data_IF_840822530747
#
_entry.id   IF_840822530747
#
_cell.length_a   1.000
_cell.length_b   1.000
_cell.length_c   1.000
_cell.angle_alpha   90.00
_cell.angle_beta   90.00
_cell.angle_gamma   90.00
#
_symmetry.space_group_name_H-M   'P 1'
#
loop_
_entity.id
_entity.type
_entity.pdbx_description
1 polymer ?
#
# COMPACT_ATOMS: atom_id res chain seq x y z
N UNK A 1 0.97 3.25 27.61
CA UNK A 1 0.02 3.65 27.73
C UNK A 1 0.53 4.88 29.03
N UNK A 2 0.28 6.27 28.58
CA UNK A 2 0.95 7.00 29.64
C UNK A 2 0.12 7.50 31.15
N UNK A 3 0.36 7.87 31.86
CA UNK A 3 -0.42 8.29 33.34
C UNK A 3 -1.95 8.20 32.43
N UNK A 4 -2.40 8.86 31.54
CA UNK A 4 -3.53 9.48 31.42
C UNK A 4 -4.02 8.41 30.22
N UNK A 5 -3.49 7.27 29.81
CA UNK A 5 -4.80 6.15 29.28
C UNK A 5 -4.15 6.53 27.85
N UNK A 6 -3.49 7.72 27.55
CA UNK A 6 -3.51 7.80 26.18
C UNK A 6 -2.49 7.05 25.23
N UNK A 7 -2.70 5.95 24.29
CA UNK A 7 -1.56 5.61 23.83
C UNK A 7 -1.27 6.86 22.44
N UNK A 8 0.06 7.19 22.43
CA UNK A 8 0.94 7.97 21.56
C UNK A 8 1.30 6.74 20.30
N UNK A 9 0.15 6.67 19.31
CA UNK A 9 0.83 5.73 18.00
C UNK A 9 1.97 6.13 17.22
N UNK A 10 1.81 7.65 17.33
CA UNK A 10 3.06 7.82 16.42
C UNK A 10 3.61 9.43 16.93
N UNK A 11 4.74 9.64 16.65
CA UNK A 11 5.49 10.62 16.97
C UNK A 11 5.17 11.42 16.14
N UNK A 12 6.12 12.73 15.92
CA UNK A 12 5.81 13.81 15.31
C UNK A 12 6.90 12.79 14.03
N UNK A 13 6.15 13.10 12.88
CA UNK A 13 6.20 13.01 11.26
C UNK A 13 7.09 13.70 10.20
N UNK A 14 8.18 14.31 10.10
CA UNK A 14 7.99 15.18 8.71
C UNK A 14 8.82 14.27 7.71
N UNK A 15 7.91 13.92 6.50
CA UNK A 15 7.85 13.05 5.73
C UNK A 15 7.46 14.15 3.85
N UNK A 16 8.30 14.39 2.91
CA UNK A 16 7.47 14.39 1.80
C UNK A 16 7.92 13.02 1.12
N UNK A 17 6.67 12.98 -0.02
CA UNK A 17 6.90 12.06 -1.17
C UNK A 17 6.66 12.80 -2.28
N UNK A 18 7.88 12.56 -3.39
CA UNK A 18 7.44 13.07 -4.31
C UNK A 18 6.56 12.74 -5.34
N UNK A 19 5.94 13.05 -6.14
CA UNK A 19 4.97 12.71 -7.39
C UNK A 19 5.51 11.23 -8.07
N UNK A 20 4.79 10.01 -8.01
CA UNK A 20 5.45 8.93 -9.18
C UNK A 20 6.58 8.33 -8.08
N UNK A 21 6.93 8.48 -6.81
CA UNK A 21 7.31 7.80 -6.29
C UNK A 21 6.94 6.42 -5.91
N UNK A 22 7.52 5.17 -5.27
CA UNK A 22 7.09 4.33 -4.77
C UNK A 22 7.54 4.14 -3.49
N UNK A 23 6.91 4.31 -2.58
CA UNK A 23 7.46 4.56 -0.86
C UNK A 23 7.12 2.96 -0.65
N UNK A 24 7.40 1.98 0.28
CA UNK A 24 7.91 1.55 1.21
C UNK A 24 7.87 1.66 2.38
N UNK A 25 7.17 1.26 3.50
CA UNK A 25 6.84 1.48 5.14
C UNK A 25 7.50 0.24 5.61
N UNK A 26 8.74 -0.10 5.84
CA UNK A 26 8.01 -1.40 6.79
C UNK A 26 8.88 -1.15 8.28
N UNK A 27 8.50 -2.05 9.21
CA UNK A 27 8.71 -2.09 10.82
C UNK A 27 8.18 -3.09 11.65
N UNK A 28 8.48 -3.27 12.86
CA UNK A 28 7.83 -4.04 13.08
C UNK A 28 6.10 -4.13 13.65
N UNK A 29 5.38 -5.60 13.98
CA UNK A 29 4.33 -4.88 14.27
C UNK A 29 4.07 -4.21 15.60
N UNK A 30 2.94 -3.37 15.06
CA UNK A 30 2.41 -2.19 16.25
C UNK A 30 3.09 -0.94 16.05
N UNK A 31 4.63 -0.70 14.86
CA UNK A 31 4.79 0.52 14.79
C UNK A 31 4.02 1.67 14.45
N UNK A 32 2.91 1.72 14.22
CA UNK A 32 2.00 2.77 13.29
C UNK A 32 2.09 2.62 11.97
N UNK A 33 2.24 1.53 11.06
CA UNK A 33 2.19 1.93 9.73
C UNK A 33 0.99 1.41 8.79
N UNK A 34 0.04 0.98 9.31
CA UNK A 34 -1.45 1.21 9.35
C UNK A 34 -1.58 2.43 9.21
N UNK A 35 -1.33 3.16 10.94
CA UNK A 35 -2.03 4.68 11.12
C UNK A 35 -1.73 5.44 10.20
N UNK A 36 -0.39 5.46 9.82
CA UNK A 36 0.05 6.02 8.89
C UNK A 36 -0.79 6.20 7.31
N UNK A 37 -0.90 5.25 6.74
CA UNK A 37 -1.87 5.12 5.61
C UNK A 37 -3.18 5.33 5.89
N UNK A 38 -3.86 5.07 7.24
CA UNK A 38 -5.01 5.88 7.45
C UNK A 38 -4.60 7.19 7.22
N UNK A 39 -4.21 8.16 8.21
CA UNK A 39 -3.76 9.42 7.66
C UNK A 39 -4.03 9.82 6.52
N UNK A 40 -2.76 9.30 5.67
CA UNK A 40 -3.13 9.90 4.36
C UNK A 40 -4.24 9.58 3.66
N UNK A 41 -5.27 8.35 3.89
CA UNK A 41 -6.63 8.20 3.06
C UNK A 41 -7.17 9.08 3.26
N UNK A 42 -7.08 9.74 4.95
CA UNK A 42 -8.04 10.73 5.79
C UNK A 42 -9.16 9.91 6.21
N UNK A 43 -8.56 8.78 6.29
CA UNK A 43 -9.76 7.90 7.44
C UNK A 43 -9.71 8.55 8.83
N UNK A 44 -8.86 8.62 9.13
CA UNK A 44 -8.65 9.26 10.98
C UNK A 44 -7.76 11.23 10.85
N UNK A 45 -8.32 11.15 11.36
CA UNK A 45 -7.64 13.18 10.92
C UNK A 45 -5.79 12.54 12.23
N UNK A 46 -4.80 13.59 11.77
CA UNK A 46 -3.69 14.21 12.88
C UNK A 46 -4.31 14.49 13.82
N UNK A 47 -3.78 14.22 15.33
CA UNK A 47 -4.12 15.02 16.63
C UNK A 47 -3.47 16.49 16.18
N UNK A 48 -1.91 15.86 15.16
CA UNK A 48 -1.30 18.19 15.51
C UNK A 48 -0.92 17.98 14.52
N UNK A 49 -0.46 18.76 13.59
CA UNK A 49 -0.25 19.31 12.36
C UNK A 49 -1.16 18.86 10.82
N UNK A 50 -0.26 19.11 9.94
CA UNK A 50 -1.46 18.83 8.74
C UNK A 50 -0.36 17.39 7.89
N UNK A 51 -1.41 17.07 7.01
CA UNK A 51 -0.98 16.36 5.83
C UNK A 51 -1.82 17.14 5.01
N UNK A 52 -0.39 17.23 3.55
CA UNK A 52 -1.23 17.58 2.59
C UNK A 52 -0.76 16.72 1.24
N UNK A 53 -2.10 16.93 0.23
CA UNK A 53 -1.35 16.19 -0.87
C UNK A 53 -1.98 17.81 -2.11
N UNK A 54 -0.87 17.31 -3.32
CA UNK A 54 -0.79 18.69 -3.92
C UNK A 54 -0.35 19.89 -3.76
N UNK A 55 -0.23 20.50 -2.02
CA UNK A 55 -0.14 21.19 -1.46
C UNK A 55 -1.69 21.50 -0.63
N UNK A 56 -2.58 20.61 -1.05
CA UNK A 56 -3.81 20.73 -0.11
C UNK A 56 -4.48 20.12 1.07
N UNK A 57 -4.28 20.41 2.21
CA UNK A 57 -4.54 19.69 3.56
C UNK A 57 -5.56 18.80 3.16
N UNK A 58 -5.93 17.41 3.65
CA UNK A 58 -6.70 16.00 4.08
C UNK A 58 -7.31 16.38 4.83
N UNK A 59 -8.66 16.43 5.00
CA UNK A 59 -9.67 16.99 5.54
C UNK A 59 -10.50 15.36 5.71
N UNK A 60 -10.34 14.84 4.95
CA UNK A 60 -11.83 13.41 5.09
C UNK A 60 -10.71 12.92 3.33
N UNK A 61 -11.62 11.15 3.66
CA UNK A 61 -11.74 9.89 2.87
C UNK A 61 -11.85 10.82 1.15
N UNK A 62 -11.27 10.59 -0.05
CA UNK A 62 -11.57 11.32 -1.16
C UNK A 62 -10.97 10.68 -2.52
N UNK A 63 -12.03 10.42 -3.72
CA UNK A 63 -11.22 10.05 -4.90
C UNK A 63 -10.32 10.05 -4.96
N UNK A 64 -9.36 10.66 -4.54
CA UNK A 64 -7.59 11.15 -5.32
C UNK A 64 -6.81 10.20 -4.41
N UNK A 65 -7.32 9.48 -3.62
CA UNK A 65 -6.63 8.19 -2.82
C UNK A 65 -7.67 7.15 -3.05
N UNK A 66 -6.71 6.11 -3.19
CA UNK A 66 -7.12 4.73 -3.51
C UNK A 66 -6.47 3.83 -2.20
N UNK A 67 -7.05 2.95 -1.43
CA UNK A 67 -6.64 2.66 -0.64
C UNK A 67 -6.83 0.92 -0.80
N UNK A 68 -5.98 -0.18 -0.90
CA UNK A 68 -6.05 -1.94 -0.52
C UNK A 68 -5.41 -1.80 0.59
N UNK A 69 -6.75 -2.93 1.22
CA UNK A 69 -6.06 -3.00 2.42
C UNK A 69 -5.73 -4.58 2.44
N UNK A 70 -5.46 -5.46 3.24
CA UNK A 70 -4.66 -6.44 3.55
C UNK A 70 -5.89 -7.80 3.18
N UNK A 71 -6.52 -7.38 3.57
CA UNK A 71 -8.05 -8.38 3.18
C UNK A 71 -9.08 -7.93 1.98
N UNK A 72 -8.93 -8.40 0.77
CA UNK A 72 -9.34 -7.71 -0.26
C UNK A 72 -11.09 -7.33 0.57
N UNK A 73 -11.58 -5.82 1.03
CA UNK A 73 -13.19 -5.86 1.38
C UNK A 73 -13.94 -5.38 0.51
N UNK A 74 -14.50 -6.48 -0.53
CA UNK A 74 -15.02 -6.71 -1.23
C UNK A 74 -16.72 -6.67 -1.14
N UNK A 75 -17.53 -6.24 -1.89
CA UNK A 75 -18.78 -6.03 -1.34
C UNK A 75 -19.49 -6.94 -2.14
N UNK A 76 -19.36 -8.02 -0.21
CA UNK A 76 -19.43 -9.67 -1.23
C UNK A 76 -21.43 -10.18 -2.25
N UNK A 77 -22.58 -8.92 -1.54
CA UNK A 77 -23.35 -8.63 -2.22
C UNK A 77 -23.66 -8.52 -3.75
N UNK A 78 -22.17 -6.95 -4.28
CA UNK A 78 -22.37 -7.05 -5.87
C UNK A 78 -20.91 -8.46 -6.53
N UNK A 79 -21.58 -8.13 -7.58
CA UNK A 79 -20.46 -8.93 -8.52
C UNK A 79 -19.20 -8.50 -8.89
N UNK A 80 -18.59 -8.78 -9.35
CA UNK A 80 -16.91 -8.48 -9.70
C UNK A 80 -17.31 -7.35 -10.50
N UNK A 81 -17.46 -7.23 -11.57
CA UNK A 81 -18.05 -5.87 -12.35
C UNK A 81 -18.68 -4.97 -11.37
N UNK A 82 -19.66 -4.92 -10.66
CA UNK A 82 -20.11 -3.98 -9.69
C UNK A 82 -19.04 -3.67 -8.46
N UNK A 83 -18.70 -4.05 -8.00
CA UNK A 83 -17.34 -4.00 -7.14
C UNK A 83 -16.69 -3.07 -8.13
N UNK A 84 -15.54 -3.39 -9.01
CA UNK A 84 -14.81 -2.83 -9.62
C UNK A 84 -15.67 -1.29 -9.93
N UNK A 85 -17.03 -1.14 -10.76
CA UNK A 85 -17.35 -0.10 -11.14
C UNK A 85 -18.27 1.24 -10.06
N UNK A 86 -17.91 0.14 -8.49
CA UNK A 86 -19.11 1.17 -7.50
C UNK A 86 -18.69 2.50 -7.49
N UNK A 87 -17.67 2.86 -7.13
CA UNK A 87 -17.48 4.18 -7.33
C UNK A 87 -17.76 5.35 -8.47
N UNK A 88 -17.75 4.60 -9.60
CA UNK A 88 -17.97 5.43 -10.67
C UNK A 88 -19.73 5.66 -10.37
N UNK A 89 -20.64 4.59 -10.74
CA UNK A 89 -22.06 4.32 -10.29
C UNK A 89 -22.22 5.81 -9.21
N UNK A 90 -21.96 5.09 -8.12
CA UNK A 90 -21.88 6.72 -7.06
C UNK A 90 -21.95 7.78 -7.38
N UNK A 91 -21.14 8.19 -8.18
CA UNK A 91 -20.21 9.54 -9.00
C UNK A 91 -21.38 9.88 -10.14
N UNK A 92 -22.27 8.81 -10.43
CA UNK A 92 -22.66 8.24 -11.93
C UNK A 92 -21.83 9.06 -13.16
N UNK A 93 -20.76 8.46 -12.77
CA UNK A 93 -19.89 8.24 -13.86
C UNK A 93 -19.48 6.89 -14.61
N UNK A 94 -20.40 5.99 -14.67
CA UNK A 94 -20.13 4.76 -15.26
C UNK A 94 -19.92 5.05 -16.80
N UNK A 95 -18.72 4.34 -16.94
CA UNK A 95 -17.79 3.82 -18.24
C UNK A 95 -17.77 2.26 -18.31
N UNK A 96 -18.39 1.75 -18.93
CA UNK A 96 -18.19 0.10 -19.34
C UNK A 96 -16.98 -0.25 -19.24
N UNK A 97 -16.38 0.73 -20.70
CA UNK A 97 -15.49 0.36 -21.72
C UNK A 97 -14.20 0.07 -20.06
N UNK A 98 -13.80 1.40 -19.68
CA UNK A 98 -13.46 1.52 -18.30
C UNK A 98 -13.04 0.24 -17.17
N UNK A 99 -14.30 -0.30 -16.95
CA UNK A 99 -14.46 -1.13 -16.08
C UNK A 99 -14.21 -2.61 -16.75
N UNK A 100 -14.39 -2.50 -18.44
CA UNK A 100 -13.90 -3.72 -18.56
C UNK A 100 -12.59 -3.85 -19.28
N UNK A 101 -11.28 -3.07 -19.79
CA UNK A 101 -10.07 -2.96 -19.57
C UNK A 101 -9.36 -2.85 -18.25
N UNK A 102 -9.72 -2.46 -17.03
CA UNK A 102 -9.85 -2.70 -15.67
C UNK A 102 -9.76 -4.35 -15.19
N UNK A 103 -10.72 -5.04 -15.78
CA UNK A 103 -11.24 -6.12 -15.16
C UNK A 103 -9.82 -6.99 -16.06
N UNK A 104 -9.94 -6.77 -17.58
CA UNK A 104 -9.00 -7.49 -18.17
C UNK A 104 -6.95 -7.07 -18.00
N UNK A 105 -6.64 -5.53 -17.25
CA UNK A 105 -5.97 -5.41 -16.70
C UNK A 105 -4.83 -6.86 -16.15
N UNK A 106 -6.16 -7.07 -14.92
CA UNK A 106 -6.15 -8.09 -14.43
C UNK A 106 -6.48 -9.20 -14.61
N UNK A 107 -6.65 -9.73 -16.07
CA UNK A 107 -7.24 -11.14 -16.02
C UNK A 107 -8.07 -11.39 -15.63
N UNK A 108 -8.82 -11.29 -15.18
CA UNK A 108 -10.65 -11.80 -14.50
C UNK A 108 -11.50 -10.57 -15.48
N UNK A 109 -11.46 -10.94 -16.48
CA UNK A 109 -12.70 -10.08 -17.59
C UNK A 109 -13.99 -11.35 -17.75
N UNK A 110 -13.47 -12.59 -17.55
CA UNK A 110 -14.20 -13.64 -17.27
C UNK A 110 -15.28 -13.71 -16.14
N UNK A 111 -14.81 -13.24 -15.00
CA UNK A 111 -15.20 -13.67 -13.48
C UNK A 111 -15.98 -12.67 -13.54
N UNK A 112 -16.43 -11.11 -14.54
CA UNK A 112 -16.80 -10.09 -14.19
C UNK A 112 -18.09 -10.07 -13.30
N UNK A 113 -19.17 -11.75 -14.10
CA UNK A 113 -20.23 -11.60 -13.36
C UNK A 113 -20.20 -12.57 -11.80
N UNK A 114 -18.99 -12.63 -11.75
CA UNK A 114 -19.19 -13.83 -10.13
C UNK A 114 -19.33 -12.84 -9.05
N UNK A 115 -19.68 -13.46 -8.26
CA UNK A 115 -19.32 -13.06 -6.49
C UNK A 115 -17.92 -12.99 -6.00
N UNK A 116 -17.55 -12.16 -5.14
CA UNK A 116 -16.58 -12.70 -4.33
C UNK A 116 -16.12 -13.80 -3.75
N UNK A 117 -17.28 -14.40 -3.12
CA UNK A 117 -17.03 -15.96 -2.59
C UNK A 117 -16.97 -16.82 -3.50
N UNK A 118 -16.72 -16.58 -4.98
CA UNK A 118 -15.89 -17.56 -6.10
C UNK A 118 -14.83 -17.41 -6.09
N UNK A 119 -14.11 -16.31 -5.69
CA UNK A 119 -13.05 -16.27 -6.37
C UNK A 119 -11.74 -16.79 -5.40
N UNK A 120 -10.43 -17.33 -5.66
CA UNK A 120 -9.39 -17.34 -4.68
C UNK A 120 -8.81 -15.68 -3.82
N UNK A 121 -8.35 -16.09 -3.18
CA UNK A 121 -7.75 -14.74 -1.84
C UNK A 121 -6.72 -13.84 -2.72
N UNK A 122 -6.26 -14.32 -3.87
CA UNK A 122 -5.22 -13.79 -5.13
C UNK A 122 -5.95 -12.64 -5.93
N UNK A 123 -7.20 -13.49 -6.60
CA UNK A 123 -8.00 -12.90 -7.33
C UNK A 123 -9.32 -11.47 -6.85
N UNK A 124 -9.63 -11.74 -5.49
CA UNK A 124 -10.47 -10.96 -4.89
C UNK A 124 -9.29 -10.15 -4.24
N UNK A 125 -8.16 -10.14 -4.64
CA UNK A 125 -7.24 -8.84 -4.12
C UNK A 125 -6.91 -8.04 -5.17
N UNK A 126 -6.68 -8.66 -6.67
CA UNK A 126 -6.57 -7.99 -7.53
C UNK A 126 -8.21 -7.21 -8.50
N UNK A 127 -9.13 -7.57 -7.74
CA UNK A 127 -10.41 -7.20 -7.66
C UNK A 127 -10.15 -5.77 -7.24
N UNK A 128 -9.70 -5.77 -5.82
CA UNK A 128 -9.54 -5.04 -4.78
C UNK A 128 -8.81 -3.50 -5.52
N UNK A 129 -7.69 -4.33 -5.86
CA UNK A 129 -6.48 -3.05 -6.66
C UNK A 129 -7.17 -2.72 -7.84
N UNK A 130 -8.00 -2.86 -8.55
CA UNK A 130 -8.39 -2.24 -9.86
C UNK A 130 -9.50 -1.64 -9.07
N UNK A 131 -10.35 -2.09 -8.48
CA UNK A 131 -11.63 -1.13 -7.79
C UNK A 131 -10.97 0.24 -7.33
N UNK A 132 -9.64 -0.17 -6.68
CA UNK A 132 -9.00 1.38 -6.50
C UNK A 132 -8.35 2.26 -7.02
N UNK A 133 -7.86 1.70 -8.17
CA UNK A 133 -6.92 2.45 -9.53
C UNK A 133 -8.22 3.05 -10.14
N UNK A 134 -9.53 2.41 -10.33
CA UNK A 134 -10.76 3.05 -11.45
C UNK A 134 -10.69 4.65 -11.25
N UNK A 135 -10.99 5.20 -10.30
CA UNK A 135 -10.96 6.33 -10.25
C UNK A 135 -9.67 7.03 -10.76
N UNK A 136 -8.67 6.37 -10.85
CA UNK A 136 -7.07 7.01 -11.03
C UNK A 136 -7.17 7.96 -10.07
N UNK A 137 -6.61 7.70 -8.71
CA UNK A 137 -6.37 8.29 -7.78
C UNK A 137 -4.90 9.15 -7.80
N UNK A 138 -4.41 10.32 -7.00
CA UNK A 138 -3.10 10.54 -7.19
C UNK A 138 -2.34 9.99 -6.44
N UNK A 139 -3.06 9.21 -5.43
CA UNK A 139 -1.95 7.95 -4.61
C UNK A 139 -2.45 7.02 -4.63
N UNK A 140 -2.06 5.58 -4.22
CA UNK A 140 -2.40 4.76 -4.07
C UNK A 140 -1.74 3.98 -2.62
N UNK A 141 -2.44 3.78 -1.77
CA UNK A 141 -1.85 3.24 -0.17
C UNK A 141 -2.06 1.45 -0.74
N UNK A 142 -1.31 0.90 0.05
CA UNK A 142 -1.50 -0.22 0.25
C UNK A 142 -1.07 -0.86 1.56
N UNK A 143 -1.99 -1.51 2.23
CA UNK A 143 -1.71 -2.07 3.23
C UNK A 143 -1.65 -3.44 3.50
N UNK A 144 -0.32 -4.03 3.77
CA UNK A 144 -0.19 -5.53 3.79
C UNK A 144 -0.57 -6.13 2.47
N UNK A 145 -0.79 -5.42 1.04
CA UNK A 145 -1.66 -5.85 0.17
C UNK A 145 -1.35 -7.38 0.11
N UNK A 146 -0.19 -7.88 0.03
CA UNK A 146 0.69 -9.30 -0.63
C UNK A 146 0.17 -10.50 0.58
N UNK A 147 0.49 -10.35 1.91
CA UNK A 147 0.80 -10.76 3.20
C UNK A 147 -0.55 -12.24 3.42
N UNK A 148 -1.51 -12.75 2.60
CA UNK A 148 -2.66 -13.47 2.73
C UNK A 148 -1.96 -14.64 1.47
N UNK A 149 -1.41 -14.34 0.44
CA UNK A 149 -1.01 -14.84 -0.70
C UNK A 149 0.76 -15.81 -0.25
N UNK A 150 0.18 -16.93 -1.64
CA UNK A 150 1.04 -17.73 -1.40
C UNK A 150 2.51 -17.45 -1.97
N UNK A 151 3.35 -17.77 -1.99
CA UNK A 151 4.66 -17.17 -2.45
C UNK A 151 4.74 -17.30 -4.19
N UNK A 152 4.23 -17.76 -5.13
CA UNK A 152 4.24 -17.81 -6.46
C UNK A 152 3.05 -16.68 -6.79
N UNK A 153 2.08 -16.83 -6.18
CA UNK A 153 1.04 -15.70 -6.45
C UNK A 153 1.26 -14.50 -6.19
N UNK A 154 2.28 -13.99 -5.06
CA UNK A 154 2.43 -12.74 -4.65
C UNK A 154 3.74 -12.44 -5.37
N UNK A 155 4.67 -13.46 -6.31
CA UNK A 155 5.62 -12.92 -7.09
C UNK A 155 4.91 -12.12 -8.19
N UNK A 156 4.03 -12.56 -8.89
CA UNK A 156 3.16 -12.20 -10.05
C UNK A 156 2.21 -10.96 -9.61
N UNK A 157 1.94 -11.29 -8.47
CA UNK A 157 1.10 -9.95 -7.67
C UNK A 157 2.33 -8.45 -8.07
N UNK A 158 3.65 -8.47 -7.23
CA UNK A 158 4.76 -7.53 -7.16
C UNK A 158 4.54 -7.14 -8.44
N UNK A 159 4.88 -7.98 -9.59
CA UNK A 159 5.29 -8.01 -10.81
C UNK A 159 4.20 -6.71 -11.19
N UNK A 160 2.89 -7.52 -11.22
CA UNK A 160 1.49 -6.61 -11.76
C UNK A 160 1.41 -4.85 -11.55
N UNK A 161 1.75 -5.04 -9.98
CA UNK A 161 1.39 -3.84 -9.84
C UNK A 161 2.51 -2.66 -9.76
N UNK A 162 4.02 -3.64 -9.92
CA UNK A 162 4.94 -2.49 -10.54
C UNK A 162 4.61 -2.26 -11.79
N UNK A 163 4.01 -2.88 -12.75
CA UNK A 163 3.86 -2.69 -14.01
C UNK A 163 2.22 -1.13 -13.97
N UNK A 164 1.51 -1.57 -13.51
CA UNK A 164 0.84 -0.64 -12.99
C UNK A 164 1.19 0.59 -12.86
N UNK A 165 2.42 1.03 -11.58
CA UNK A 165 3.08 1.61 -11.04
C UNK A 165 3.17 2.40 -12.44
N UNK A 166 4.35 2.06 -13.41
CA UNK A 166 5.27 2.04 -14.40
C UNK A 166 4.44 2.99 -15.20
N UNK A 167 3.40 2.29 -15.83
CA UNK A 167 2.48 2.67 -16.62
C UNK A 167 1.55 3.84 -16.05
N UNK A 168 1.32 4.07 -15.23
CA UNK A 168 0.57 5.08 -14.76
C UNK A 168 1.28 5.95 -13.74
N UNK A 169 2.31 6.41 -13.70
CA UNK A 169 3.45 6.60 -12.82
C UNK A 169 2.61 7.50 -11.71
N UNK A 170 1.87 6.72 -10.81
CA UNK A 170 1.17 7.22 -9.81
C UNK A 170 2.18 6.65 -8.49
N UNK A 171 1.85 8.49 -7.38
CA UNK A 171 2.52 7.71 -6.01
C UNK A 171 1.63 6.40 -5.63
N UNK A 172 2.88 5.45 -4.48
CA UNK A 172 2.45 4.56 -4.43
C UNK A 172 3.28 4.76 -2.64
N UNK A 173 2.06 4.35 -1.46
CA UNK A 173 2.66 4.21 -0.48
C UNK A 173 2.64 3.02 0.07
N UNK A 174 3.14 2.27 0.15
CA UNK A 174 2.88 0.41 0.91
C UNK A 174 3.34 0.20 2.01
N UNK A 175 2.55 -0.61 2.95
CA UNK A 175 3.03 -0.90 4.12
C UNK A 175 3.04 -2.39 3.86
N UNK A 176 4.56 -2.67 4.24
CA UNK A 176 4.80 -4.26 4.46
C UNK A 176 5.44 -5.04 6.07
N UNK A 177 5.87 -5.97 6.15
CA UNK A 177 6.70 -6.68 7.24
C UNK A 177 7.51 -7.62 6.63
N UNK A 178 7.29 -7.50 4.96
CA UNK A 178 8.52 -8.20 4.61
C UNK A 178 9.58 -7.46 3.63
N UNK A 179 10.55 -7.28 3.71
CA UNK A 179 12.00 -6.31 3.65
C UNK A 179 12.56 -6.18 2.33
N UNK A 180 12.16 -7.99 1.83
CA UNK A 180 12.61 -8.11 0.86
C UNK A 180 11.51 -7.54 -0.65
N UNK A 181 10.30 -7.57 -0.22
CA UNK A 181 8.93 -7.26 -0.86
C UNK A 181 9.16 -5.71 -0.46
N UNK A 182 9.75 -4.89 0.19
CA UNK A 182 9.93 -3.42 0.46
C UNK A 182 11.18 -2.55 -0.67
N UNK A 183 12.00 -3.47 -0.61
CA UNK A 183 12.81 -3.23 -1.75
C UNK A 183 12.82 -3.68 -2.83
N UNK A 184 12.16 -4.37 -3.08
CA UNK A 184 12.11 -5.27 -4.64
C UNK A 184 10.66 -3.89 -5.10
N UNK A 185 9.73 -3.90 -4.66
CA UNK A 185 8.48 -2.75 -4.92
C UNK A 185 8.98 -1.46 -5.16
N UNK A 186 9.41 -0.98 -3.61
CA UNK A 186 9.74 0.51 -3.68
C UNK A 186 11.16 0.96 -4.52
N UNK A 187 11.38 2.34 -4.32
CA UNK A 187 11.95 3.37 -4.98
C UNK A 187 12.43 3.86 -3.83
N UNK A 188 12.19 3.86 -2.38
CA UNK A 188 12.17 4.64 -1.37
C UNK A 188 12.08 3.41 -0.31
N UNK A 189 12.55 3.12 0.85
CA UNK A 189 12.19 2.53 2.13
C UNK A 189 12.47 3.71 3.36
N UNK A 190 11.11 3.32 3.87
CA UNK A 190 11.01 4.12 5.29
C UNK A 190 10.89 3.08 6.25
N UNK A 191 12.11 2.85 7.17
CA UNK A 191 12.14 1.93 8.65
C UNK A 191 11.36 2.55 9.57
N UNK A 192 10.33 1.71 10.13
CA UNK A 192 9.92 2.77 11.29
C UNK A 192 10.07 1.57 12.91
N UNK A 193 10.25 2.39 13.61
CA UNK A 193 10.39 1.73 15.10
C UNK A 193 9.03 1.46 16.30
N UNK A 194 8.59 0.82 16.57
CA UNK A 194 7.30 0.84 17.91
C UNK A 194 7.67 2.23 18.68
N UNK A 195 6.81 2.46 20.02
CA UNK A 195 6.44 2.92 20.52
C UNK A 195 7.28 4.24 21.46
N UNK A 196 6.56 5.36 20.69
CA UNK A 196 5.79 5.77 20.06
C UNK A 196 6.28 5.57 18.33
N UNK A 197 5.15 4.93 17.30
CA UNK A 197 5.91 5.11 15.95
C UNK A 197 6.67 5.88 15.21
N UNK A 198 8.03 6.00 14.70
CA UNK A 198 8.68 6.64 14.36
C UNK A 198 9.41 6.30 13.10
N UNK A 199 9.71 7.17 11.83
CA UNK A 199 10.49 6.77 11.17
C UNK A 199 12.10 6.57 11.55
N UNK A 200 12.79 5.78 11.52
CA UNK A 200 14.06 5.64 11.81
C UNK A 200 14.53 5.84 10.57
N UNK A 201 15.04 5.29 9.65
CA UNK A 201 15.51 5.82 8.37
C UNK A 201 14.39 5.86 7.54
N UNK A 202 15.57 6.54 6.73
CA UNK A 202 14.44 6.71 5.34
C UNK A 202 15.83 6.73 4.06
N UNK A 203 15.51 5.23 3.32
CA UNK A 203 16.14 4.66 2.47
C UNK A 203 16.28 4.96 1.02
N UNK A 204 16.90 5.53 0.13
CA UNK A 204 16.82 5.51 -1.31
C UNK A 204 16.89 3.90 -2.24
N UNK A 205 16.70 3.58 -3.07
CA UNK A 205 16.68 2.08 -3.45
C UNK A 205 17.83 2.37 -4.52
N UNK A 206 18.49 2.65 -4.92
CA UNK A 206 19.28 2.76 -6.10
C UNK A 206 19.58 1.48 -6.77
N UNK A 207 18.80 0.35 -7.40
CA UNK A 207 18.54 -0.49 -8.09
C UNK A 207 18.14 -0.49 -9.58
N UNK A 208 19.27 -1.48 -10.26
CA UNK A 208 19.03 -1.13 -11.99
C UNK A 208 17.58 -1.90 -11.47
N UNK A 209 17.15 -1.34 -12.61
CA UNK A 209 15.54 -2.16 -13.22
C UNK A 209 15.89 -3.44 -14.59
N UNK A 210 15.14 -4.91 -14.03
CA UNK A 210 14.62 -5.35 -13.24
C UNK A 210 15.20 -5.75 -11.97
N UNK A 211 14.74 -5.41 -10.57
CA UNK A 211 15.76 -5.94 -9.55
C UNK A 211 15.66 -7.40 -9.37
N UNK A 212 16.95 -7.65 -9.42
CA UNK A 212 17.42 -9.21 -8.98
C UNK A 212 18.20 -9.27 -7.55
N UNK A 213 16.91 -10.00 -7.10
CA UNK A 213 16.91 -10.46 -5.34
C UNK A 213 18.40 -11.06 -5.01
N UNK A 214 18.90 -11.78 -6.18
CA UNK A 214 19.96 -12.45 -5.54
C UNK A 214 21.18 -11.72 -6.04
N UNK A 215 21.37 -10.06 -6.62
CA UNK A 215 22.45 -9.44 -6.55
C UNK A 215 22.99 -9.05 -5.23
N UNK A 216 24.26 -8.97 -5.36
CA UNK A 216 25.22 -8.19 -4.00
C UNK A 216 24.22 -6.92 -3.49
N UNK A 217 24.26 -5.96 -3.82
CA UNK A 217 23.47 -4.93 -3.59
C UNK A 217 22.27 -4.84 -3.64
N UNK A 218 21.40 -5.84 -3.52
CA UNK A 218 20.11 -6.02 -2.69
C UNK A 218 20.46 -6.56 -1.57
N UNK A 219 21.05 -7.47 -1.50
CA UNK A 219 21.65 -7.98 -0.07
C UNK A 219 22.20 -7.08 0.54
N UNK A 220 22.73 -6.16 0.32
CA UNK A 220 23.29 -5.17 1.05
C UNK A 220 22.62 -4.32 1.70
N UNK A 221 21.28 -3.96 1.13
CA UNK A 221 20.20 -3.22 1.64
C UNK A 221 19.68 -4.04 2.26
N UNK A 222 18.77 -5.55 2.23
CA UNK A 222 17.90 -6.61 3.04
C UNK A 222 19.06 -6.51 4.49
N UNK A 223 20.12 -6.70 4.62
CA UNK A 223 21.14 -6.88 5.56
C UNK A 223 21.22 -5.73 6.42
N UNK A 224 21.20 -4.15 5.64
CA UNK A 224 20.71 -2.94 6.23
C UNK A 224 19.94 -2.67 7.15
N UNK A 225 18.81 -3.16 6.33
CA UNK A 225 17.48 -2.91 6.95
C UNK A 225 16.95 -4.02 7.97
N UNK A 226 17.44 -5.28 7.83
CA UNK A 226 17.06 -6.17 9.13
C UNK A 226 17.74 -5.56 10.43
N UNK A 227 19.45 -5.14 10.28
CA UNK A 227 19.95 -4.73 11.25
C UNK A 227 18.96 -3.71 12.10
N UNK A 228 18.46 -2.99 11.36
CA UNK A 228 17.65 -1.52 11.76
C UNK A 228 16.09 -1.91 12.58
N UNK A 229 16.28 -3.09 11.87
CA UNK A 229 14.96 -3.85 12.67
C UNK A 229 15.13 -4.34 13.88
N UNK A 230 16.52 -5.25 13.71
CA UNK A 230 16.76 -6.32 15.21
C UNK A 230 17.25 -5.51 15.71
N UNK A 231 18.11 -4.32 15.99
CA UNK A 231 18.69 -3.57 17.01
C UNK A 231 17.74 -3.37 18.36
N UNK A 232 16.79 -3.66 18.45
CA UNK A 232 15.89 -3.35 19.67
C UNK A 232 15.45 -5.00 20.23
N UNK A 233 15.87 -5.98 20.12
CA UNK A 233 15.88 -7.07 20.91
C UNK A 233 17.50 -7.39 21.77
N UNK A 234 18.17 -6.32 22.04
CA UNK A 234 19.06 -6.67 22.63
C UNK A 234 19.37 -5.75 23.76
N UNK A 235 18.81 -5.04 23.69
CA UNK A 235 18.88 -3.45 24.67
C UNK A 235 17.38 -3.86 25.80
N UNK A 236 16.78 -4.90 25.98
CA UNK A 236 16.22 -5.82 27.45
C UNK A 236 16.41 -6.79 28.01
N UNK A 237 17.31 -6.79 28.00
CA UNK A 237 17.84 -8.15 28.97
C UNK A 237 18.95 -7.15 29.80
#
# INVERSE_FOLDING_TARGET
IDSDGITHALAEIDLTIEPGEFVSIVGTSGCGKSTILRLIAGLIPPTSGEILLGGKPITGAGPDRGMVFQKATLFPWLTIEKNVSFSLRMQKKYDKEKVENMLEMVGLEEFRKDYPHQLSGGMAQRVALVRSLINNPDILLLDEPLGALDAFTRMNMQDEILNIWREQKQTVVMVTHDVEEAIYMGTRVLVMEPRPGRVKADIPIELSEPKQRNSEEFQAYRNRILQMLDLKHHEDH
#
